data_IF_805007691428
#
_entry.id   IF_805007691428
#
_cell.length_a   1.000
_cell.length_b   1.000
_cell.length_c   1.000
_cell.angle_alpha   90.00
_cell.angle_beta   90.00
_cell.angle_gamma   90.00
#
_symmetry.space_group_name_H-M   'P 1'
#
loop_
_entity.id
_entity.type
_entity.pdbx_description
1 polymer ?
#
# COMPACT_ATOMS: atom_id res chain seq x y z
N UNK A 1 -1.67 -13.82 -8.95
CA UNK A 1 -1.20 -13.84 -10.21
C UNK A 1 -1.16 -11.81 -10.45
N UNK A 2 -2.50 -11.21 -10.56
CA UNK A 2 -2.80 -10.19 -10.80
C UNK A 2 -1.37 -9.07 -10.37
N UNK A 3 -1.02 -9.09 -9.09
CA UNK A 3 -0.53 -8.36 -8.29
C UNK A 3 0.98 -8.51 -8.87
N UNK A 4 1.36 -9.60 -9.37
CA UNK A 4 2.62 -9.62 -9.70
C UNK A 4 3.02 -8.90 -11.18
N UNK A 5 1.81 -9.48 -12.01
CA UNK A 5 1.41 -8.56 -13.66
C UNK A 5 1.49 -7.16 -13.48
N UNK A 6 0.74 -6.31 -12.42
CA UNK A 6 0.39 -5.17 -12.29
C UNK A 6 2.05 -4.58 -12.03
N UNK A 7 2.72 -5.02 -10.80
CA UNK A 7 3.86 -4.43 -10.33
C UNK A 7 4.85 -4.65 -11.87
N UNK A 8 5.07 -5.76 -12.19
CA UNK A 8 5.45 -6.10 -13.31
C UNK A 8 5.28 -4.80 -14.63
N UNK A 9 4.11 -4.27 -14.97
CA UNK A 9 3.66 -3.10 -15.93
C UNK A 9 3.93 -2.20 -15.07
N UNK A 10 4.01 -1.68 -14.28
CA UNK A 10 4.49 -0.59 -13.43
C UNK A 10 6.29 -0.25 -13.12
N UNK A 11 6.68 -1.60 -12.92
CA UNK A 11 8.16 -1.63 -13.86
C UNK A 11 8.99 -1.02 -15.29
N UNK A 12 7.37 -1.58 -15.82
CA UNK A 12 7.83 -1.00 -17.04
C UNK A 12 7.30 0.51 -18.18
N UNK A 13 6.97 1.15 -16.59
CA UNK A 13 6.94 2.65 -16.59
C UNK A 13 5.28 2.66 -17.02
N UNK A 14 4.17 1.68 -17.06
CA UNK A 14 2.98 1.95 -17.45
C UNK A 14 2.36 2.11 -16.24
N UNK A 15 2.19 3.02 -15.52
CA UNK A 15 1.81 3.44 -14.57
C UNK A 15 0.32 3.40 -14.37
N UNK A 16 -0.43 4.16 -15.60
CA UNK A 16 -2.37 4.17 -15.41
C UNK A 16 -2.17 2.19 -15.58
N UNK A 17 -1.81 2.05 -16.17
CA UNK A 17 -2.21 0.31 -16.50
C UNK A 17 -1.99 -0.46 -15.49
N UNK A 18 -0.74 -0.57 -14.80
CA UNK A 18 -0.66 -1.06 -13.01
C UNK A 18 -2.10 -0.58 -12.51
N UNK A 19 -2.12 0.98 -12.41
CA UNK A 19 -3.09 1.18 -11.10
C UNK A 19 -4.21 0.17 -11.44
N UNK A 20 -4.98 -0.24 -13.04
CA UNK A 20 -6.45 -0.55 -13.11
C UNK A 20 -6.19 -2.26 -12.18
N UNK A 21 -4.91 -2.52 -12.83
CA UNK A 21 -4.71 -4.60 -12.21
C UNK A 21 -4.50 -4.50 -11.17
N UNK A 22 -4.22 -3.44 -10.24
CA UNK A 22 -4.26 -3.56 -8.52
C UNK A 22 -5.78 -2.98 -8.43
N UNK A 23 -6.30 -2.33 -9.02
CA UNK A 23 -8.04 -1.95 -8.57
C UNK A 23 -8.76 -2.90 -8.69
N UNK A 24 -8.36 -3.81 -9.84
CA UNK A 24 -9.03 -5.36 -10.30
C UNK A 24 -8.43 -6.47 -9.18
N UNK A 25 -7.46 -6.48 -9.38
CA UNK A 25 -7.18 -7.52 -7.87
C UNK A 25 -7.75 -7.30 -6.47
N UNK A 26 -7.57 -5.98 -6.07
CA UNK A 26 -8.57 -5.55 -4.57
C UNK A 26 -9.56 -5.59 -4.74
N UNK A 27 -9.99 -5.34 -5.91
CA UNK A 27 -11.93 -5.92 -6.05
C UNK A 27 -12.13 -7.25 -5.80
N UNK A 28 -11.13 -8.52 -6.29
CA UNK A 28 -11.54 -9.73 -6.83
C UNK A 28 -11.08 -10.18 -5.33
N UNK A 29 -9.72 -9.34 -4.59
CA UNK A 29 -9.60 -9.84 -3.01
C UNK A 29 -10.57 -9.49 -1.91
N UNK A 30 -10.88 -8.27 -2.15
CA UNK A 30 -12.25 -8.00 -1.10
C UNK A 30 -13.54 -9.20 -1.53
N UNK A 31 -13.86 -9.20 -2.46
CA UNK A 31 -15.06 -9.91 -2.86
C UNK A 31 -14.39 -11.65 -2.31
N UNK A 32 -13.62 -12.18 -2.66
CA UNK A 32 -12.55 -13.42 -1.62
C UNK A 32 -12.57 -14.02 -0.84
N UNK A 33 -11.66 -12.98 -0.27
CA UNK A 33 -11.32 -13.02 1.32
C UNK A 33 -11.51 -11.83 2.41
N UNK A 34 -12.37 -11.22 1.63
CA UNK A 34 -12.84 -10.19 2.82
C UNK A 34 -12.03 -8.43 2.62
N UNK A 35 -12.54 -7.80 3.11
CA UNK A 35 -12.04 -6.28 3.15
C UNK A 35 -11.11 -6.34 4.81
N UNK A 36 -10.85 -7.45 5.65
CA UNK A 36 -10.51 -7.53 6.59
C UNK A 36 -9.43 -8.68 6.61
N UNK A 37 -8.80 -8.83 5.25
CA UNK A 37 -7.59 -9.32 4.97
C UNK A 37 -6.39 -8.98 4.50
N UNK A 38 -5.22 -9.29 5.10
CA UNK A 38 -3.83 -9.48 4.91
C UNK A 38 -3.51 -8.95 3.46
N UNK A 39 -3.73 -9.75 2.50
CA UNK A 39 -3.60 -9.57 1.50
C UNK A 39 -4.39 -8.68 0.58
N UNK A 40 -5.49 -8.47 1.12
CA UNK A 40 -6.21 -6.89 0.73
C UNK A 40 -5.27 -5.74 1.08
N UNK A 41 -4.78 -5.73 2.29
CA UNK A 41 -3.61 -4.35 2.59
C UNK A 41 -2.64 -4.38 1.92
N UNK A 42 -2.10 -5.42 1.43
CA UNK A 42 -0.81 -5.55 1.15
C UNK A 42 -1.44 -5.09 -0.88
N UNK A 43 -2.77 -5.22 -1.13
CA UNK A 43 -2.68 -4.69 -2.76
C UNK A 43 -3.21 -3.43 -2.67
N UNK A 44 -3.69 -3.16 -1.78
CA UNK A 44 -3.87 -1.21 -1.21
C UNK A 44 -2.26 -0.41 -0.87
N UNK A 45 -1.19 -1.50 -0.36
CA UNK A 45 -0.20 -0.61 -0.58
C UNK A 45 0.45 -0.52 -1.65
N UNK A 46 0.15 -1.46 -2.57
CA UNK A 46 0.86 -1.53 -3.58
C UNK A 46 0.59 -0.86 -5.26
N UNK A 47 -0.70 -0.12 -4.78
CA UNK A 47 -1.26 0.82 -5.20
C UNK A 47 -1.22 2.20 -4.86
N UNK A 48 -0.99 2.20 -3.78
CA UNK A 48 -0.46 3.44 -3.29
C UNK A 48 0.73 3.59 -3.87
N UNK A 49 1.25 2.90 -3.80
CA UNK A 49 3.23 2.87 -4.47
C UNK A 49 3.03 3.34 -5.88
N UNK A 50 1.91 2.89 -6.91
CA UNK A 50 1.70 3.33 -8.21
C UNK A 50 1.42 4.53 -7.83
N UNK A 51 0.43 4.94 -7.14
CA UNK A 51 0.29 6.32 -7.18
C UNK A 51 1.02 7.60 -6.49
N UNK A 52 2.39 7.20 -5.84
CA UNK A 52 3.46 7.73 -5.44
C UNK A 52 4.33 8.11 -6.50
N UNK A 53 4.61 7.05 -7.28
CA UNK A 53 4.90 6.93 -8.31
C UNK A 53 4.88 7.84 -9.81
N UNK A 54 3.22 8.53 -9.60
CA UNK A 54 2.77 9.11 -10.61
C UNK A 54 2.62 10.74 -10.02
N UNK A 55 3.46 10.49 -8.90
CA UNK A 55 2.87 11.96 -7.98
C UNK A 55 1.60 12.40 -7.54
N UNK A 56 1.31 11.40 -7.19
CA UNK A 56 -0.32 11.52 -6.52
C UNK A 56 -0.11 10.93 -5.53
N UNK A 57 0.54 12.01 -4.12
CA UNK A 57 0.62 11.55 -2.69
C UNK A 57 -0.32 11.82 -1.85
N UNK A 58 -1.21 12.67 -2.63
CA UNK A 58 -2.40 13.16 -1.84
C UNK A 58 -3.21 11.56 -1.48
N UNK A 59 -3.46 11.06 -2.92
CA UNK A 59 -4.23 9.57 -3.01
C UNK A 59 -3.75 8.35 -2.40
N UNK A 60 -2.22 8.54 -2.61
CA UNK A 60 -1.21 7.34 -2.26
C UNK A 60 -1.43 7.50 -0.55
N UNK A 61 -1.65 8.18 0.04
CA UNK A 61 -1.45 8.89 1.19
C UNK A 61 -2.84 8.06 2.11
N UNK A 62 -3.81 8.62 1.60
CA UNK A 62 -5.49 7.95 1.69
C UNK A 62 -5.65 6.59 1.93
N UNK A 63 -4.82 5.83 0.91
CA UNK A 63 -4.49 4.41 0.29
C UNK A 63 -3.53 3.77 1.66
N UNK A 64 -2.67 4.52 1.72
CA UNK A 64 -1.42 3.12 3.16
C UNK A 64 -2.77 4.03 4.10
N UNK A 65 -3.25 4.82 4.32
CA UNK A 65 -4.31 5.15 5.94
C UNK A 65 -4.93 4.10 6.03
N UNK A 66 -6.00 3.30 5.08
CA UNK A 66 -6.84 2.71 4.53
C UNK A 66 -6.00 0.99 4.99
N UNK A 67 -4.91 0.31 4.33
CA UNK A 67 -4.19 -0.42 4.59
C UNK A 67 -3.99 -0.79 6.25
N UNK A 68 -3.33 0.68 6.78
CA UNK A 68 -2.96 0.65 8.06
C UNK A 68 -4.06 -0.14 9.25
N UNK A 69 -5.41 0.98 8.64
CA UNK A 69 -6.48 0.85 9.31
C UNK A 69 -6.59 -0.92 9.09
N UNK A 70 -7.04 -1.73 7.65
CA UNK A 70 -7.52 -3.35 7.86
C UNK A 70 -5.85 -4.09 8.70
N UNK A 71 -4.50 -3.72 8.40
CA UNK A 71 -3.40 -4.30 9.61
C UNK A 71 -4.18 -4.16 11.09
N UNK A 72 -4.03 -2.52 11.29
CA UNK A 72 -4.82 -2.66 12.92
C UNK A 72 -5.74 -3.49 13.21
N UNK A 73 -6.87 -3.64 12.27
CA UNK A 73 -8.19 -4.49 12.86
C UNK A 73 -7.71 -5.38 12.97
N UNK A 74 -6.58 -6.46 11.82
CA UNK A 74 -6.48 -7.67 11.45
C UNK A 74 -5.52 -7.97 12.91
N UNK A 75 -4.66 -7.32 13.37
CA UNK A 75 -3.87 -7.31 14.49
C UNK A 75 -4.73 -7.52 16.07
N UNK A 76 -6.52 -7.53 16.21
CA UNK A 76 -6.89 -7.48 17.38
C UNK A 76 -6.26 -6.53 18.05
N UNK A 77 -7.47 -6.31 19.38
CA UNK A 77 -7.33 -5.10 20.55
C UNK A 77 -6.20 -5.70 21.15
N UNK A 78 -5.40 -6.92 21.09
CA UNK A 78 -4.54 -7.58 21.73
C UNK A 78 -2.78 -6.50 21.67
N UNK A 79 -2.83 -5.84 20.75
CA UNK A 79 -2.00 -5.11 20.07
C UNK A 79 -1.96 -3.57 20.54
N UNK A 80 -3.05 -3.32 21.21
CA UNK A 80 -3.47 -1.83 21.35
C UNK A 80 -2.73 -1.77 22.99
N UNK A 81 -2.30 -2.24 23.56
CA UNK A 81 -1.66 -1.84 24.73
C UNK A 81 -0.22 -2.02 24.34
N UNK A 82 0.46 -2.62 23.82
CA UNK A 82 2.12 -2.39 23.64
C UNK A 82 2.70 -1.58 22.30
N UNK A 83 1.26 -1.05 21.51
CA UNK A 83 1.98 -0.13 20.14
C UNK A 83 1.73 1.22 19.89
N UNK A 84 1.24 1.58 20.92
CA UNK A 84 0.69 2.93 20.42
C UNK A 84 1.70 4.32 20.76
N UNK A 85 2.49 4.21 20.94
CA UNK A 85 3.80 4.78 20.98
C UNK A 85 5.29 4.37 20.15
N UNK A 86 5.17 3.39 19.62
CA UNK A 86 6.44 2.87 18.77
C UNK A 86 6.10 3.13 17.20
N UNK A 87 4.79 2.69 16.81
CA UNK A 87 4.13 2.58 15.09
C UNK A 87 4.51 4.00 14.26
N UNK A 88 4.33 5.53 15.39
CA UNK A 88 4.50 7.09 14.87
C UNK A 88 5.83 7.01 14.11
N UNK A 89 6.72 6.27 15.00
CA UNK A 89 8.52 6.31 14.41
C UNK A 89 8.87 5.42 13.19
N UNK A 90 8.28 4.06 12.93
CA UNK A 90 8.19 3.35 11.52
C UNK A 90 7.99 4.14 10.55
N UNK A 91 6.56 4.71 10.63
CA UNK A 91 6.09 5.56 9.62
C UNK A 91 6.76 6.65 8.94
N UNK A 92 8.10 7.27 9.72
CA UNK A 92 8.82 8.29 9.71
C UNK A 92 10.43 7.18 8.93
N UNK A 93 10.46 6.25 9.21
CA UNK A 93 11.35 5.35 8.87
C UNK A 93 11.71 5.00 7.39
N UNK A 94 10.42 4.21 6.85
CA UNK A 94 9.68 3.51 5.79
C UNK A 94 9.79 4.35 4.70
N UNK A 95 9.31 5.54 5.18
CA UNK A 95 8.91 6.47 4.58
C UNK A 95 9.82 7.60 4.40
N UNK A 96 10.88 7.69 4.91
CA UNK A 96 12.37 8.35 4.46
C UNK A 96 13.21 7.78 3.42
N UNK A 97 13.32 6.42 4.18
CA UNK A 97 14.42 5.52 3.14
C UNK A 97 13.80 4.84 1.89
N UNK A 98 12.18 5.43 1.47
CA UNK A 98 12.17 4.92 -0.28
C UNK A 98 11.70 6.75 -0.47
N UNK A 99 12.09 7.94 0.37
CA UNK A 99 11.75 9.37 -0.39
C UNK A 99 13.96 9.30 -0.56
N UNK A 100 15.02 8.45 -0.13
CA UNK A 100 16.00 9.02 -0.72
C UNK A 100 16.53 8.40 -2.16
N UNK A 101 15.35 9.12 -2.89
CA UNK A 101 16.19 8.41 -4.17
C UNK A 101 16.74 10.14 -4.59
N UNK A 102 18.24 10.46 -4.84
CA UNK A 102 18.51 11.75 -5.54
C UNK A 102 18.30 11.26 -6.56
N UNK A 103 17.54 13.13 -6.76
CA UNK A 103 17.10 13.61 -8.00
C UNK A 103 18.26 13.17 -9.30
N UNK A 104 17.88 12.58 -10.44
CA UNK A 104 18.71 12.55 -11.38
C UNK A 104 19.18 14.25 -11.95
N UNK A 105 20.72 14.35 -12.23
CA UNK A 105 21.23 15.78 -12.56
C UNK A 105 20.52 15.94 -13.98
#
# INVERSE_FOLDING_TARGET
>A
MLNNLAQSVADKGDLPRAQELFERALTLRKAALGLQDAATAQSIDSLALVLQNQAKYADAEALYRQAKQIRENLLGPDARETNCEEVKGEFRNQYLHRFRHPKPH
#
